data_IF_362594632177
#
_entry.id   IF_362594632177
#
_cell.length_a   1.000
_cell.length_b   1.000
_cell.length_c   1.000
_cell.angle_alpha   90.00
_cell.angle_beta   90.00
_cell.angle_gamma   90.00
#
_symmetry.space_group_name_H-M   'P 1'
#
loop_
_entity.id
_entity.type
_entity.pdbx_description
1 polymer ?
#
# COMPACT_ATOMS: atom_id res chain seq x y z
N UNK A 1 -8.90 -23.18 -8.45
CA UNK A 1 -8.83 -22.74 -7.49
C UNK A 1 -8.01 -21.58 -7.16
N UNK A 2 -9.11 -21.06 -6.30
CA UNK A 2 -8.41 -19.26 -6.52
C UNK A 2 -7.48 -19.32 -5.18
N UNK A 3 -6.27 -19.27 -5.05
CA UNK A 3 -5.98 -19.27 -3.40
C UNK A 3 -6.11 -18.25 -3.33
N UNK A 4 -7.16 -18.37 -2.32
CA UNK A 4 -7.48 -16.71 -1.76
C UNK A 4 -6.24 -16.89 -0.15
N UNK A 5 -5.56 -15.34 -0.22
CA UNK A 5 -5.09 -14.74 0.78
C UNK A 5 -6.17 -14.05 1.86
N UNK A 6 -6.00 -14.56 2.84
CA UNK A 6 -6.76 -13.43 3.83
C UNK A 6 -6.65 -12.16 4.07
N UNK A 7 -7.39 -11.16 4.17
CA UNK A 7 -6.80 -9.89 4.15
C UNK A 7 -5.64 -9.16 5.10
N UNK A 8 -5.48 -10.51 6.00
CA UNK A 8 -4.37 -10.42 6.98
C UNK A 8 -2.74 -10.71 6.85
N UNK A 9 -3.47 -11.90 5.72
CA UNK A 9 -1.82 -12.62 5.07
C UNK A 9 -1.96 -11.35 4.13
N UNK A 10 -2.40 -10.56 3.59
CA UNK A 10 -2.14 -9.34 2.29
C UNK A 10 -1.44 -8.23 2.86
N UNK A 11 -1.99 -8.30 4.64
CA UNK A 11 -1.43 -6.68 4.97
C UNK A 11 -0.32 -7.12 5.71
N UNK A 12 0.63 -8.54 5.97
CA UNK A 12 1.71 -9.34 6.60
C UNK A 12 2.60 -8.82 5.41
N UNK A 13 2.10 -9.33 3.86
CA UNK A 13 2.95 -9.25 2.90
C UNK A 13 3.67 -8.06 2.30
N UNK A 14 2.60 -6.92 2.40
CA UNK A 14 2.87 -5.60 2.24
C UNK A 14 3.50 -4.98 3.50
N UNK A 15 2.98 -4.93 4.79
CA UNK A 15 4.03 -4.96 5.97
C UNK A 15 5.50 -5.32 6.10
N UNK A 16 5.99 -6.12 5.37
CA UNK A 16 7.41 -6.83 4.70
C UNK A 16 7.74 -5.80 4.11
N UNK A 17 7.11 -5.44 2.86
CA UNK A 17 8.13 -4.79 1.91
C UNK A 17 8.03 -3.20 2.17
N UNK A 18 7.16 -2.44 3.56
CA UNK A 18 7.38 -0.83 3.58
C UNK A 18 8.22 -1.44 4.93
N UNK A 19 8.84 -2.30 5.66
CA UNK A 19 9.67 -2.62 6.92
C UNK A 19 11.00 -1.51 6.54
N UNK A 20 11.57 -1.56 5.38
CA UNK A 20 12.61 -0.97 5.38
C UNK A 20 12.32 0.40 5.32
N UNK A 21 11.59 0.77 5.47
CA UNK A 21 11.27 2.44 5.20
C UNK A 21 11.08 2.82 6.83
N UNK A 22 11.97 4.00 6.95
CA UNK A 22 11.83 4.96 8.18
C UNK A 22 11.46 6.60 7.80
N UNK A 23 11.31 6.72 9.20
CA UNK A 23 10.77 8.37 9.29
C UNK A 23 8.94 8.31 8.59
N UNK A 24 8.92 10.02 7.87
CA UNK A 24 8.53 10.41 7.50
C UNK A 24 7.35 9.35 6.26
N UNK A 25 8.18 8.70 5.55
CA UNK A 25 7.92 7.94 4.18
C UNK A 25 7.74 6.70 5.28
N UNK A 26 7.99 6.20 6.52
CA UNK A 26 7.48 5.32 7.15
C UNK A 26 6.02 5.39 7.50
N UNK A 27 5.77 6.74 8.44
CA UNK A 27 4.48 6.85 8.89
C UNK A 27 3.46 7.17 7.66
N UNK A 28 3.50 7.95 5.99
CA UNK A 28 2.99 7.24 5.58
C UNK A 28 2.38 5.87 4.55
N UNK A 29 3.32 5.18 5.12
CA UNK A 29 2.97 3.93 4.30
C UNK A 29 2.18 2.79 5.28
N UNK A 30 2.33 3.30 6.61
CA UNK A 30 2.02 2.56 7.80
C UNK A 30 0.17 2.77 7.56
N UNK A 31 0.15 4.27 7.12
CA UNK A 31 -1.10 5.13 6.98
C UNK A 31 -1.73 4.31 5.97
N UNK A 32 -1.01 4.13 4.75
CA UNK A 32 -1.66 3.71 3.74
C UNK A 32 -2.18 2.11 3.95
N UNK A 33 -1.20 1.37 5.15
CA UNK A 33 -1.48 -0.07 5.00
C UNK A 33 -3.23 -0.21 5.76
N UNK A 34 -2.88 0.82 6.81
CA UNK A 34 -3.79 0.89 7.91
C UNK A 34 -5.36 0.84 6.90
N UNK A 35 -5.48 1.58 6.07
CA UNK A 35 -6.62 1.77 5.05
C UNK A 35 -6.81 0.49 3.66
N UNK A 36 -5.67 -0.29 3.69
CA UNK A 36 -5.70 -1.15 3.08
C UNK A 36 -7.17 -2.32 3.48
N UNK A 37 -7.96 -3.15 2.43
CA UNK A 37 -7.68 -2.60 0.79
C UNK A 37 -8.35 -1.45 -0.16
N UNK A 38 -9.05 -0.80 1.12
CA UNK A 38 -9.45 0.49 -0.01
C UNK A 38 -8.83 1.71 0.13
N UNK A 39 -8.20 2.85 -0.61
CA UNK A 39 -7.89 4.22 -1.15
C UNK A 39 -7.70 4.80 -0.29
N UNK A 40 -6.79 5.66 0.38
CA UNK A 40 -6.83 6.78 1.25
C UNK A 40 -7.10 8.34 0.62
N UNK A 41 -7.60 8.97 1.50
CA UNK A 41 -8.17 10.33 0.58
C UNK A 41 -6.76 11.16 1.10
N UNK A 42 -6.23 12.21 0.55
CA UNK A 42 -5.46 13.08 0.78
C UNK A 42 -5.68 13.81 1.51
N UNK A 43 -7.16 14.13 1.76
CA UNK A 43 -6.96 15.26 3.15
C UNK A 43 -6.68 14.47 4.33
N UNK A 44 -7.04 13.18 4.24
CA UNK A 44 -7.12 12.55 5.26
C UNK A 44 -5.94 12.04 5.66
N UNK A 45 -5.01 12.19 4.91
CA UNK A 45 -3.36 11.66 5.31
C UNK A 45 -2.73 13.01 5.62
N UNK A 46 -3.08 14.14 5.07
CA UNK A 46 -2.68 15.18 5.24
C UNK A 46 -2.87 15.80 6.99
N UNK A 47 -4.22 15.38 7.46
CA UNK A 47 -4.38 15.81 8.26
C UNK A 47 -3.60 14.99 9.48
N UNK A 48 -4.04 13.44 9.51
CA UNK A 48 -3.53 12.38 10.21
C UNK A 48 -1.93 12.51 10.66
N UNK A 49 -1.33 12.85 9.13
CA UNK A 49 0.02 12.82 9.33
C UNK A 49 0.57 14.12 9.53
N UNK A 50 -0.09 15.04 9.51
CA UNK A 50 0.38 16.65 10.17
C UNK A 50 1.16 17.34 9.51
N UNK A 51 1.02 17.11 8.03
CA UNK A 51 1.76 17.31 6.55
C UNK A 51 1.85 19.26 6.69
N UNK A 52 2.32 19.74 7.69
CA UNK A 52 2.41 21.39 7.83
C UNK A 52 3.62 21.56 7.75
N UNK A 53 4.37 22.75 6.67
CA UNK A 53 5.44 23.33 6.80
C UNK A 53 6.64 22.48 5.55
N UNK A 54 7.99 22.18 6.18
CA UNK A 54 8.85 22.03 5.40
C UNK A 54 8.80 20.31 4.46
N UNK A 55 8.20 19.73 4.62
CA UNK A 55 7.72 18.31 4.33
C UNK A 55 6.46 18.31 3.51
N UNK A 56 6.20 18.68 2.13
CA UNK A 56 5.24 18.11 1.61
C UNK A 56 4.67 17.04 1.54
N UNK A 57 3.56 16.39 1.30
CA UNK A 57 2.80 15.04 1.23
C UNK A 57 3.94 15.19 -0.25
N UNK A 58 3.74 15.51 -0.89
CA UNK A 58 4.45 15.11 -2.65
C UNK A 58 6.03 14.64 -2.20
N UNK A 59 6.58 15.19 -1.94
CA UNK A 59 7.95 14.61 -1.32
C UNK A 59 8.23 13.48 -0.10
N UNK A 60 7.22 13.28 0.17
CA UNK A 60 7.39 12.22 1.24
C UNK A 60 6.72 10.58 0.76
N UNK A 61 5.90 11.07 -0.19
CA UNK A 61 5.23 9.95 -1.68
C UNK A 61 6.51 9.76 -2.28
N UNK A 62 7.09 10.73 -2.90
CA UNK A 62 7.98 10.38 -3.65
C UNK A 62 9.33 9.55 -3.23
N UNK A 63 9.52 9.87 -1.70
CA UNK A 63 10.60 9.12 -0.99
C UNK A 63 9.89 7.49 -0.46
N UNK A 64 8.02 7.56 0.21
CA UNK A 64 7.66 6.30 -0.03
C UNK A 64 7.67 4.92 -1.12
N UNK A 65 7.85 5.97 -2.06
CA UNK A 65 7.86 5.14 -3.29
C UNK A 65 9.10 4.07 -3.62
N UNK A 66 9.84 4.06 -3.14
CA UNK A 66 11.17 3.34 -2.97
C UNK A 66 11.04 2.58 -2.52
N UNK A 67 10.17 1.76 -1.71
CA UNK A 67 10.09 0.51 -1.14
C UNK A 67 8.46 0.18 -1.70
N UNK A 68 7.72 0.66 -2.24
CA UNK A 68 6.38 0.45 -2.77
C UNK A 68 5.63 1.06 -3.38
N UNK A 69 5.73 0.98 -4.85
CA UNK A 69 4.81 1.53 -5.95
C UNK A 69 3.40 2.32 -5.02
N UNK A 70 2.69 3.13 -5.23
CA UNK A 70 2.04 4.09 -4.65
C UNK A 70 1.02 4.43 -5.47
N UNK A 71 0.00 4.27 -6.46
CA UNK A 71 -0.98 4.53 -7.13
C UNK A 71 -1.71 5.43 -6.29
N UNK A 72 -2.15 6.71 -7.65
CA UNK A 72 -3.17 8.22 -7.44
C UNK A 72 -3.83 8.18 -8.37
N UNK A 73 -5.16 7.77 -7.46
CA UNK A 73 -6.38 7.92 -8.69
C UNK A 73 -7.34 9.52 -7.80
N UNK A 74 -7.50 9.77 -8.87
CA UNK A 74 -8.59 11.51 -8.95
C UNK A 74 -9.54 10.80 -9.37
N UNK A 75 -11.15 11.51 -8.43
CA UNK A 75 -12.50 11.30 -8.54
C UNK A 75 -12.68 12.69 -9.41
N UNK A 76 -12.87 12.61 -10.77
CA UNK A 76 -13.27 14.05 -11.80
C UNK A 76 -14.52 14.62 -10.47
N UNK A 77 -15.37 13.81 -10.33
CA UNK A 77 -17.17 14.80 -10.12
C UNK A 77 -16.56 15.66 -8.45
N UNK A 78 -15.87 14.65 -7.80
CA UNK A 78 -15.70 15.32 -6.34
C UNK A 78 -14.42 16.13 -6.50
N UNK A 79 -13.33 16.10 -6.77
CA UNK A 79 -12.16 16.82 -7.21
C UNK A 79 -11.21 16.42 -5.95
N UNK A 80 -11.53 15.03 -5.19
CA UNK A 80 -10.45 14.30 -4.37
C UNK A 80 -9.46 13.62 -4.85
N UNK A 81 -8.69 13.46 -4.45
CA UNK A 81 -7.25 12.77 -4.74
C UNK A 81 -7.11 11.12 -4.00
N UNK A 82 -6.65 10.74 -3.92
CA UNK A 82 -6.86 9.35 -3.23
C UNK A 82 -5.38 8.55 -3.51
N UNK A 83 -5.31 7.97 -2.51
CA UNK A 83 -3.52 6.83 -2.52
C UNK A 83 -3.92 5.23 -1.95
N UNK A 84 -3.22 4.49 -2.51
CA UNK A 84 -3.39 2.86 -2.44
C UNK A 84 -1.69 2.21 -2.50
N UNK A 85 -1.60 1.36 -1.99
CA UNK A 85 -0.44 0.68 -2.13
C UNK A 85 -0.46 -0.14 -3.04
N UNK A 86 0.68 -0.41 -4.11
CA UNK A 86 0.54 -1.23 -5.19
C UNK A 86 0.75 -2.53 -4.72
N UNK A 87 -0.01 -3.43 -5.23
CA UNK A 87 -0.31 -5.11 -4.81
C UNK A 87 0.01 -6.03 -5.42
N UNK A 88 0.71 -5.15 -6.53
CA UNK A 88 2.05 -6.59 -7.30
C UNK A 88 2.32 -8.06 -6.32
N UNK A 89 2.86 -7.61 -4.69
CA UNK A 89 3.62 -8.71 -4.05
C UNK A 89 2.52 -9.21 -3.74
N UNK A 90 1.43 -8.93 -3.50
CA UNK A 90 0.09 -10.10 -2.86
C UNK A 90 -0.16 -11.19 -4.31
N UNK A 91 -0.13 -10.24 -5.66
CA UNK A 91 -0.69 -11.08 -6.48
C UNK A 91 0.75 -12.22 -6.71
N UNK A 92 1.91 -12.00 -6.70
CA UNK A 92 2.92 -12.76 -6.72
C UNK A 92 3.00 -13.72 -5.82
N UNK A 93 2.36 -13.30 -4.36
CA UNK A 93 2.16 -14.37 -3.59
C UNK A 93 1.42 -15.48 -3.93
N UNK A 94 -0.16 -14.88 -4.24
CA UNK A 94 -0.97 -15.31 -4.83
C UNK A 94 -0.56 -16.53 -6.01
N UNK A 95 -0.01 -16.49 -7.11
CA UNK A 95 0.68 -17.14 -7.80
C UNK A 95 1.12 -18.66 -7.22
N UNK A 96 2.25 -18.20 -6.29
CA UNK A 96 3.41 -18.87 -5.79
C UNK A 96 2.56 -20.35 -4.89
N UNK A 97 1.36 -19.37 -4.64
CA UNK A 97 0.51 -20.41 -3.39
C UNK A 97 -0.20 -21.31 -4.24
N UNK A 98 -0.68 -20.92 -5.46
CA UNK A 98 -1.41 -22.28 -6.51
C UNK A 98 -0.57 -22.75 -6.89
N UNK A 99 0.99 -22.20 -7.63
CA UNK A 99 2.22 -22.97 -7.73
C UNK A 99 2.34 -24.32 -7.01
N UNK A 100 2.30 -24.01 -5.39
CA UNK A 100 2.58 -24.98 -4.58
C UNK A 100 1.92 -25.75 -4.33
N UNK A 101 0.59 -25.35 -4.11
CA UNK A 101 -0.48 -26.31 -3.89
C UNK A 101 -1.05 -27.31 -4.93
N UNK A 102 -0.36 -27.02 -6.41
CA UNK A 102 -0.36 -27.80 -7.47
C UNK A 102 1.29 -28.44 -7.30
N UNK A 103 2.27 -28.23 -7.22
CA UNK A 103 3.14 -29.50 -6.56
C UNK A 103 2.92 -30.56 -5.81
N UNK A 104 2.25 -29.85 -4.74
CA UNK A 104 2.15 -31.11 -3.80
C UNK A 104 0.81 -32.43 -3.88
N UNK A 105 -0.14 -31.90 -5.17
CA UNK A 105 -0.73 -32.77 -5.75
C UNK A 105 -0.21 -33.63 -7.35
N UNK A 106 0.79 -33.95 -7.32
CA UNK A 106 1.63 -34.66 -8.56
C UNK A 106 2.49 -35.23 -7.57
#
# INVERSE_FOLDING_TARGET
MNAILSLAEEKEILSWHIAPATGRSRQLLDALLECYPHPAEKEMLETKLSFTGKHSLGSVLRNAKIFIEIHTSNDADSNQCYYSLDDSCIRIAKINRIMNSLVVRC
#
